data_IF_409692251880
#
_entry.id   IF_409692251880
#
_cell.length_a   1.000
_cell.length_b   1.000
_cell.length_c   1.000
_cell.angle_alpha   90.00
_cell.angle_beta   90.00
_cell.angle_gamma   90.00
#
_symmetry.space_group_name_H-M   'P 1'
#
loop_
_entity.id
_entity.type
_entity.pdbx_description
1 polymer ?
#
# COMPACT_ATOMS: atom_id res chain seq x y z
N UNK A 1 -42.13 19.95 2.91
CA UNK A 1 -41.55 20.20 1.67
C UNK A 1 -40.27 20.72 2.13
N UNK A 2 -38.92 20.05 1.78
CA UNK A 2 -37.43 19.86 1.96
C UNK A 2 -37.03 20.42 0.08
N UNK A 3 -36.97 21.76 0.45
CA UNK A 3 -36.30 22.73 -0.51
C UNK A 3 -34.49 22.13 -0.47
N UNK A 4 -34.25 21.81 -1.93
CA UNK A 4 -32.95 21.59 -1.75
C UNK A 4 -31.77 22.34 -1.54
N UNK A 5 -30.61 22.15 -0.41
CA UNK A 5 -30.05 22.79 -0.53
C UNK A 5 -29.09 23.89 -1.45
N UNK A 6 -29.04 24.97 -1.26
CA UNK A 6 -27.43 25.25 -1.90
C UNK A 6 -26.39 24.21 -1.91
N UNK A 7 -25.87 23.56 -2.86
CA UNK A 7 -24.44 23.02 -3.10
C UNK A 7 -24.94 21.79 -2.59
N UNK A 8 -26.09 21.34 -2.62
CA UNK A 8 -26.44 19.77 -2.79
C UNK A 8 -25.95 18.65 -3.72
N UNK A 9 -25.96 19.00 -4.71
CA UNK A 9 -25.10 18.50 -5.94
C UNK A 9 -24.29 18.32 -6.24
N UNK A 10 -22.73 19.59 -5.56
CA UNK A 10 -21.33 19.28 -5.32
C UNK A 10 -21.15 18.34 -4.21
N UNK A 11 -22.08 18.45 -2.84
CA UNK A 11 -22.19 18.05 -1.55
C UNK A 11 -21.38 16.38 -1.92
N UNK A 12 -20.36 15.93 -2.31
CA UNK A 12 -20.28 14.41 -2.11
C UNK A 12 -20.94 13.35 -1.06
N UNK A 13 -22.03 12.63 -0.97
CA UNK A 13 -23.12 11.79 -0.43
C UNK A 13 -22.14 11.32 0.71
N UNK A 14 -22.14 11.66 1.77
CA UNK A 14 -21.57 11.41 2.80
C UNK A 14 -22.53 9.95 3.46
N UNK A 15 -22.03 8.76 2.33
CA UNK A 15 -22.61 7.69 2.94
C UNK A 15 -22.43 6.28 3.54
N UNK A 16 -21.15 6.76 4.84
CA UNK A 16 -20.59 6.30 5.20
C UNK A 16 -19.88 4.99 4.59
N UNK A 17 -20.24 4.75 4.03
CA UNK A 17 -19.25 3.73 3.12
C UNK A 17 -17.66 3.98 2.55
N UNK A 18 -16.53 4.04 3.12
CA UNK A 18 -15.43 3.83 2.56
C UNK A 18 -15.53 3.13 1.49
N UNK A 19 -15.29 4.18 -0.07
CA UNK A 19 -14.98 3.20 -1.88
C UNK A 19 -14.30 2.81 -1.20
N UNK A 20 -13.90 1.85 -1.20
CA UNK A 20 -12.59 0.48 -1.30
C UNK A 20 -12.12 0.06 -2.95
N UNK A 21 -10.74 0.91 -3.40
CA UNK A 21 -10.46 0.32 -4.69
C UNK A 21 -10.64 -1.53 -4.39
N UNK A 22 -11.35 -1.80 -5.72
CA UNK A 22 -11.68 -3.44 -6.37
C UNK A 22 -10.29 -3.76 -6.32
N UNK A 23 -10.04 -5.27 -5.82
CA UNK A 23 -8.63 -5.72 -6.45
C UNK A 23 -8.63 -6.02 -7.89
N UNK A 24 -7.13 -5.86 -8.61
CA UNK A 24 -6.87 -5.96 -9.77
C UNK A 24 -6.01 -5.44 -10.27
N UNK A 25 -5.73 -4.73 -11.49
CA UNK A 25 -4.66 -4.27 -11.87
C UNK A 25 -5.19 -2.97 -12.40
N UNK A 26 -4.16 -1.57 -11.95
CA UNK A 26 -4.17 -0.70 -12.11
C UNK A 26 -3.10 0.36 -12.86
N UNK A 27 -3.37 0.86 -13.80
CA UNK A 27 -2.36 1.95 -13.83
C UNK A 27 -1.95 3.16 -13.20
N UNK A 28 -0.92 2.81 -12.29
CA UNK A 28 -0.85 4.42 -11.29
C UNK A 28 0.10 5.50 -12.30
N UNK A 29 0.07 6.19 -11.36
CA UNK A 29 1.14 7.45 -11.11
C UNK A 29 1.74 7.56 -9.81
N UNK A 30 2.65 7.71 -10.09
CA UNK A 30 3.42 8.40 -8.97
C UNK A 30 3.69 10.13 -8.81
N UNK A 31 2.56 10.01 -7.70
CA UNK A 31 2.54 11.80 -7.26
C UNK A 31 4.28 12.51 -6.66
N UNK A 32 4.26 11.60 -5.37
CA UNK A 32 5.80 11.76 -5.00
C UNK A 32 6.64 10.95 -4.88
N UNK A 33 7.96 10.67 -4.43
CA UNK A 33 8.77 10.02 -4.36
C UNK A 33 9.59 10.59 -2.72
N UNK A 34 9.66 9.68 -1.63
CA UNK A 34 10.52 10.29 -0.52
C UNK A 34 11.49 9.05 0.01
N UNK A 35 12.54 9.08 0.70
CA UNK A 35 13.00 8.32 1.51
C UNK A 35 12.94 8.18 2.64
N UNK A 36 12.91 7.43 3.37
CA UNK A 36 12.80 7.43 5.21
C UNK A 36 13.15 5.97 5.93
N UNK A 37 13.82 6.34 7.11
CA UNK A 37 14.44 5.51 7.68
C UNK A 37 12.71 4.70 8.49
N UNK A 38 12.99 3.53 8.31
CA UNK A 38 12.16 3.06 9.10
C UNK A 38 12.33 2.84 10.69
N UNK A 39 11.18 2.43 11.26
CA UNK A 39 11.99 2.49 12.73
C UNK A 39 12.48 1.09 13.40
N UNK A 40 13.08 0.21 12.42
CA UNK A 40 14.03 -0.85 12.72
C UNK A 40 15.79 -0.06 12.09
N UNK A 41 15.96 1.11 11.59
CA UNK A 41 16.89 1.75 10.82
C UNK A 41 17.20 1.54 9.78
N UNK A 42 16.64 0.80 8.97
CA UNK A 42 16.60 0.47 7.77
C UNK A 42 16.44 1.75 6.62
N UNK A 43 16.86 1.68 5.82
CA UNK A 43 15.99 2.85 5.02
C UNK A 43 15.26 2.46 3.93
N UNK A 44 13.70 3.06 3.83
CA UNK A 44 12.92 2.68 3.06
C UNK A 44 12.21 3.84 1.75
N UNK A 45 12.60 3.51 0.89
CA UNK A 45 11.97 3.81 -0.78
C UNK A 45 10.45 3.87 -0.40
N UNK A 46 9.83 5.38 -0.29
CA UNK A 46 7.83 5.55 -0.33
C UNK A 46 7.87 5.95 -1.18
N UNK A 47 6.81 5.76 -2.04
CA UNK A 47 6.25 5.59 -3.31
C UNK A 47 4.29 6.51 -2.43
N UNK A 48 4.13 7.42 -2.89
CA UNK A 48 2.84 8.30 -3.10
C UNK A 48 2.73 8.08 -4.18
N UNK A 49 1.43 7.60 -4.65
CA UNK A 49 0.70 6.92 -5.81
C UNK A 49 -0.25 7.39 -5.87
N UNK A 50 -0.82 7.39 -7.06
CA UNK A 50 -2.58 7.19 -7.21
C UNK A 50 -2.81 6.57 -8.61
N UNK A 51 -4.17 6.21 -9.02
CA UNK A 51 -4.67 5.62 -10.01
C UNK A 51 -4.67 6.70 -11.20
N UNK A 52 -3.89 6.63 -12.20
CA UNK A 52 -4.04 7.11 -13.09
C UNK A 52 -4.92 6.71 -14.51
N UNK A 53 -5.64 5.78 -14.85
CA UNK A 53 -6.39 5.12 -15.45
C UNK A 53 -7.50 4.36 -15.16
N UNK A 54 -8.80 4.33 -16.21
CA UNK A 54 -9.87 3.36 -15.82
C UNK A 54 -10.98 4.62 -14.95
N UNK A 55 -11.88 3.58 -14.52
CA UNK A 55 -13.01 4.41 -13.53
C UNK A 55 -12.87 4.86 -12.41
N UNK A 56 -11.89 4.00 -11.96
CA UNK A 56 -11.00 4.59 -10.21
C UNK A 56 -10.56 5.64 -10.67
N UNK A 57 -10.28 6.41 -11.48
CA UNK A 57 -8.86 7.69 -12.32
C UNK A 57 -9.26 8.76 -11.01
N UNK A 58 -7.91 9.13 -10.38
CA UNK A 58 -7.66 10.04 -9.58
C UNK A 58 -8.54 9.55 -8.07
N UNK A 59 -8.30 8.38 -7.53
CA UNK A 59 -9.39 7.96 -6.17
C UNK A 59 -8.57 8.13 -4.80
N UNK A 60 -7.37 7.85 -4.88
CA UNK A 60 -6.46 8.61 -3.73
C UNK A 60 -6.15 9.98 -3.44
N UNK A 61 -6.78 11.15 -4.63
CA UNK A 61 -6.83 12.13 -4.54
C UNK A 61 -8.22 12.52 -4.31
N UNK A 62 -8.88 11.64 -4.55
CA UNK A 62 -10.61 12.63 -4.24
C UNK A 62 -10.86 11.75 -2.72
N UNK A 63 -9.70 11.05 -2.31
CA UNK A 63 -10.19 10.60 -0.74
C UNK A 63 -8.93 11.59 -0.43
N UNK A 64 -8.48 12.09 -0.50
CA UNK A 64 -7.70 12.87 0.27
C UNK A 64 -7.77 14.26 0.03
N UNK A 65 -9.08 15.09 -1.02
CA UNK A 65 -9.28 16.27 -0.97
C UNK A 65 -10.58 16.48 -0.13
N UNK A 66 -11.27 15.01 0.10
CA UNK A 66 -12.76 14.84 0.69
C UNK A 66 -12.05 14.69 2.18
N UNK A 67 -11.13 14.02 2.78
CA UNK A 67 -10.51 14.00 4.00
C UNK A 67 -9.79 15.42 4.30
N UNK A 68 -9.50 15.99 3.13
CA UNK A 68 -9.24 18.04 3.76
C UNK A 68 -10.39 18.47 3.72
N UNK A 69 -11.23 18.68 2.94
CA UNK A 69 -12.66 19.32 3.05
C UNK A 69 -12.92 19.17 4.23
N UNK A 70 -13.18 17.87 5.36
CA UNK A 70 -13.26 17.31 6.63
C UNK A 70 -12.80 18.10 7.64
N UNK A 71 -11.40 17.37 7.36
CA UNK A 71 -10.28 18.02 8.67
C UNK A 71 -9.31 18.31 7.44
N UNK A 72 -8.87 19.88 7.61
CA UNK A 72 -7.73 20.13 7.37
C UNK A 72 -6.67 20.18 7.37
N UNK A 73 -6.24 20.01 8.97
CA UNK A 73 -5.28 19.86 9.58
C UNK A 73 -4.71 18.12 9.67
N UNK A 74 -5.71 17.23 9.71
CA UNK A 74 -5.63 15.72 9.87
C UNK A 74 -5.62 14.96 8.48
N UNK A 75 -5.82 15.24 7.20
CA UNK A 75 -5.93 15.26 6.22
C UNK A 75 -4.51 14.02 5.81
N UNK A 76 -4.85 12.55 5.61
CA UNK A 76 -3.24 11.85 5.11
C UNK A 76 -3.25 10.84 3.75
N UNK A 77 -2.68 11.27 3.18
CA UNK A 77 -2.36 10.24 1.58
C UNK A 77 -2.98 9.23 1.99
N UNK A 78 -3.46 8.02 1.57
CA UNK A 78 -3.71 7.07 1.51
C UNK A 78 -2.93 6.03 0.29
N UNK A 79 -2.68 6.29 -1.06
CA UNK A 79 -1.80 5.98 -1.57
C UNK A 79 -0.36 5.63 -2.02
N UNK A 80 0.18 5.23 -0.39
CA UNK A 80 1.39 5.16 0.11
C UNK A 80 1.90 3.59 -0.18
N UNK A 81 3.11 3.53 -1.02
CA UNK A 81 3.46 2.20 -1.21
C UNK A 81 5.06 1.98 -0.37
N UNK A 82 5.61 1.36 0.51
CA UNK A 82 6.71 1.40 1.37
C UNK A 82 7.77 0.47 0.61
N UNK A 83 8.92 0.45 0.59
CA UNK A 83 9.75 -0.89 0.16
C UNK A 83 11.12 -0.63 1.00
N UNK A 84 11.25 -1.52 1.63
CA UNK A 84 13.36 -1.66 1.61
C UNK A 84 14.66 -1.60 0.80
N UNK A 85 15.21 -0.66 0.78
CA UNK A 85 16.12 -0.47 -0.28
C UNK A 85 17.44 -1.65 0.35
N UNK A 86 17.63 -1.94 1.41
CA UNK A 86 18.71 -2.37 1.80
C UNK A 86 18.11 -4.38 2.23
N UNK A 87 19.61 -5.24 2.16
CA UNK A 87 18.98 -6.91 2.77
C UNK A 87 18.20 -7.44 1.63
N UNK A 88 17.20 -8.23 1.76
CA UNK A 88 16.43 -8.77 1.11
C UNK A 88 15.63 -7.63 0.21
N UNK A 89 15.11 -6.66 0.88
CA UNK A 89 14.29 -5.75 -0.17
C UNK A 89 14.83 -5.41 -1.18
N UNK A 90 16.74 -5.52 -1.54
CA UNK A 90 16.88 -4.75 -2.96
C UNK A 90 16.87 -5.65 -4.00
N UNK A 91 16.33 -6.75 -3.97
CA UNK A 91 16.15 -7.15 -5.05
C UNK A 91 14.67 -7.08 -5.55
N UNK A 92 13.80 -6.78 -4.84
CA UNK A 92 12.45 -6.18 -5.22
C UNK A 92 12.39 -4.26 -5.42
N UNK A 93 13.85 -3.68 -4.48
CA UNK A 93 13.72 -2.16 -5.22
C UNK A 93 14.37 -2.04 -6.30
N UNK A 94 15.09 -3.16 -7.08
CA UNK A 94 15.58 -3.41 -8.45
C UNK A 94 14.55 -3.43 -9.30
N UNK A 95 13.71 -4.02 -8.78
CA UNK A 95 12.36 -4.82 -9.88
C UNK A 95 11.75 -3.52 -9.76
N UNK A 96 11.30 -2.74 -9.27
CA UNK A 96 10.16 -1.66 -9.02
C UNK A 96 11.09 -0.72 -9.96
N UNK A 97 12.16 -0.01 -9.72
CA UNK A 97 12.88 1.01 -10.59
C UNK A 97 13.21 0.04 -12.14
N UNK A 98 13.11 -0.97 -12.33
CA UNK A 98 13.22 -1.23 -13.75
C UNK A 98 11.87 -1.60 -13.82
N UNK A 99 11.13 -1.68 -13.65
CA UNK A 99 9.22 -1.66 -13.58
C UNK A 99 9.11 0.09 -14.43
N UNK A 100 9.42 0.94 -13.45
CA UNK A 100 8.59 1.76 -13.68
C UNK A 100 9.93 2.56 -15.05
N UNK A 101 11.35 2.58 -15.51
CA UNK A 101 12.17 2.56 -16.45
C UNK A 101 11.36 1.78 -17.43
N UNK A 102 11.19 0.88 -18.04
CA UNK A 102 10.43 0.19 -18.74
C UNK A 102 9.17 0.50 -19.14
N UNK A 103 8.13 1.43 -18.09
CA UNK A 103 6.97 1.92 -18.86
C UNK A 103 7.42 3.26 -18.74
N UNK A 104 8.00 3.76 -18.60
CA UNK A 104 7.75 5.24 -19.02
C UNK A 104 9.42 5.49 -20.19
N UNK A 105 9.63 3.86 -20.48
CA UNK A 105 10.99 4.18 -21.67
C UNK A 105 12.12 5.09 -21.42
N UNK A 106 12.41 5.42 -19.73
CA UNK A 106 13.90 5.64 -19.05
C UNK A 106 14.41 5.40 -18.69
N UNK A 107 15.87 6.03 -17.91
CA UNK A 107 16.56 5.42 -17.29
C UNK A 107 16.56 6.13 -16.26
N UNK A 108 16.95 5.59 -14.74
CA UNK A 108 16.50 6.18 -13.67
C UNK A 108 18.35 6.83 -13.65
N UNK A 109 18.29 7.73 -12.84
CA UNK A 109 20.07 8.12 -12.66
C UNK A 109 20.38 7.97 -11.37
N UNK A 110 21.25 7.57 -10.81
CA UNK A 110 21.58 7.37 -9.64
C UNK A 110 22.60 8.12 -9.32
N UNK A 111 22.54 9.04 -7.95
CA UNK A 111 23.93 9.41 -7.34
C UNK A 111 23.79 11.14 -7.99
N UNK A 112 22.17 11.85 -8.00
CA UNK A 112 22.19 13.63 -8.52
C UNK A 112 21.21 13.69 -6.97
N UNK A 113 21.13 14.60 -7.35
CA UNK A 113 20.81 15.57 -6.18
C UNK A 113 19.50 15.54 -7.06
N UNK A 114 18.63 15.29 -5.59
CA UNK A 114 16.23 15.52 -6.54
C UNK A 114 16.22 13.92 -7.28
N UNK A 115 16.71 13.03 -7.57
CA UNK A 115 16.74 11.93 -8.19
C UNK A 115 15.20 11.94 -8.27
N UNK A 116 14.97 11.33 -6.76
CA UNK A 116 13.52 11.14 -6.82
C UNK A 116 12.56 12.11 -7.30
N UNK A 117 12.52 13.08 -7.71
CA UNK A 117 11.73 13.56 -7.98
C UNK A 117 11.38 13.79 -9.69
N UNK A 118 12.64 12.85 -10.89
CA UNK A 118 12.29 11.95 -11.56
C UNK A 118 11.57 11.18 -11.76
N UNK A 119 10.97 10.51 -10.81
CA UNK A 119 10.05 9.76 -10.76
C UNK A 119 8.65 10.34 -10.85
N UNK A 120 8.45 11.57 -10.27
CA UNK A 120 7.15 11.91 -10.06
C UNK A 120 6.19 12.07 -11.10
N UNK A 121 5.40 12.06 -12.12
CA UNK A 121 4.74 11.60 -12.88
C UNK A 121 5.10 10.49 -13.58
N UNK A 122 5.88 9.50 -13.28
CA UNK A 122 5.90 8.64 -14.09
C UNK A 122 5.02 7.42 -13.78
N UNK A 123 4.61 6.76 -14.79
CA UNK A 123 3.39 5.77 -14.53
C UNK A 123 3.90 4.31 -14.00
N UNK A 124 3.73 3.17 -13.45
CA UNK A 124 3.78 1.89 -13.48
C UNK A 124 2.68 0.99 -13.53
N UNK A 125 1.96 -0.16 -13.58
CA UNK A 125 1.55 -1.27 -13.22
C UNK A 125 1.61 -1.46 -12.21
N UNK A 126 0.15 -1.41 -11.23
CA UNK A 126 -0.14 -1.70 -9.93
C UNK A 126 -1.20 -3.00 -9.63
N UNK A 127 -0.44 -4.34 -9.08
CA UNK A 127 -1.41 -5.60 -8.73
C UNK A 127 -1.93 -4.96 -7.27
N UNK A 128 -3.34 -4.81 -7.14
CA UNK A 128 -3.91 -4.95 -5.74
C UNK A 128 -4.68 -5.93 -5.27
N UNK A 129 -4.60 -6.17 -4.51
CA UNK A 129 -5.10 -7.02 -3.54
C UNK A 129 -5.67 -6.98 -2.40
N UNK A 130 -6.85 -7.70 -1.83
CA UNK A 130 -7.46 -7.65 -0.76
C UNK A 130 -6.99 -7.91 0.41
N UNK A 131 -6.82 -7.57 1.26
CA UNK A 131 -5.94 -8.62 2.23
C UNK A 131 -6.98 -8.23 3.57
N UNK A 132 -7.49 -9.41 4.30
CA UNK A 132 -8.10 -9.12 5.74
C UNK A 132 -6.89 -8.66 6.56
N UNK A 133 -7.78 -7.70 7.38
CA UNK A 133 -6.82 -7.77 8.93
C UNK A 133 -7.36 -7.53 9.87
N UNK A 134 -6.98 -8.17 11.01
CA UNK A 134 -7.64 -7.93 12.53
C UNK A 134 -7.11 -6.41 13.12
N UNK A 135 -8.33 -5.50 13.03
CA UNK A 135 -8.01 -4.10 13.86
C UNK A 135 -8.38 -4.53 15.53
N UNK A 136 -8.00 -3.78 16.47
CA UNK A 136 -7.59 -3.93 17.96
C UNK A 136 -9.34 -4.02 18.15
N UNK A 137 -10.18 -3.31 17.23
CA UNK A 137 -11.53 -4.01 18.02
C UNK A 137 -12.03 -5.21 17.73
N UNK A 138 -11.17 -6.23 17.03
CA UNK A 138 -11.64 -7.38 16.62
C UNK A 138 -12.75 -7.30 15.36
N UNK A 139 -12.60 -5.97 14.67
CA UNK A 139 -13.60 -5.94 13.39
C UNK A 139 -12.26 -6.72 12.73
N UNK A 140 -12.77 -7.05 11.37
CA UNK A 140 -11.78 -7.65 10.55
C UNK A 140 -12.01 -7.01 9.07
N UNK A 141 -12.10 -5.93 8.55
CA UNK A 141 -12.26 -5.07 7.90
C UNK A 141 -10.74 -5.41 6.73
N UNK A 142 -11.38 -5.90 5.50
CA UNK A 142 -10.88 -5.81 4.49
C UNK A 142 -10.27 -4.69 3.75
N UNK A 143 -8.88 -4.57 3.41
CA UNK A 143 -8.38 -3.53 2.73
C UNK A 143 -7.51 -3.88 1.37
N UNK A 144 -7.41 -3.20 0.44
CA UNK A 144 -7.01 -3.24 -0.63
C UNK A 144 -6.12 -2.48 -0.93
N UNK A 145 -4.65 -3.11 -0.96
CA UNK A 145 -3.29 -2.61 -1.10
C UNK A 145 -2.81 -2.84 -2.15
N UNK A 146 -1.47 -2.37 -2.59
CA UNK A 146 -0.73 -2.21 -4.04
C UNK A 146 0.50 -3.69 -3.09
N UNK A 147 0.22 -4.63 -3.92
CA UNK A 147 0.41 -6.05 -3.49
C UNK A 147 2.10 -5.73 -4.66
N UNK A 148 2.11 -5.66 -5.34
CA UNK A 148 3.26 -5.49 -6.66
C UNK A 148 3.40 -4.39 -7.61
N UNK A 149 4.38 -3.88 -7.92
CA UNK A 149 4.70 -3.30 -9.21
C UNK A 149 5.04 -3.74 -10.18
N UNK A 150 4.94 -3.88 -11.45
CA UNK A 150 5.55 -4.42 -12.55
C UNK A 150 5.39 -3.00 -13.55
N UNK A 151 5.85 -3.29 -14.53
CA UNK A 151 5.83 -2.64 -16.03
C UNK A 151 4.31 -2.72 -16.15
N UNK A 152 3.79 -1.83 -17.12
CA UNK A 152 3.19 -1.69 -17.99
C UNK A 152 2.38 -2.56 -18.81
N UNK A 153 3.80 -3.10 -19.33
CA UNK A 153 3.54 -4.29 -20.23
C UNK A 153 3.44 -5.67 -19.87
N UNK A 154 4.44 -5.74 -18.64
CA UNK A 154 4.01 -6.61 -17.46
C UNK A 154 2.82 -6.82 -16.61
N UNK A 155 2.15 -5.71 -16.82
CA UNK A 155 0.51 -5.55 -16.28
C UNK A 155 -0.36 -6.62 -17.02
N UNK A 156 -0.10 -6.54 -18.00
CA UNK A 156 -1.08 -7.18 -18.73
C UNK A 156 -1.05 -8.43 -19.39
N UNK A 157 0.26 -9.37 -18.78
CA UNK A 157 0.59 -10.39 -18.99
C UNK A 157 0.41 -11.03 -17.21
N UNK A 158 0.17 -10.39 -16.46
CA UNK A 158 0.43 -10.21 -15.01
C UNK A 158 -0.65 -11.21 -14.52
N UNK A 159 -1.14 -12.01 -13.47
CA UNK A 159 -2.07 -12.47 -12.76
C UNK A 159 -2.70 -11.80 -11.77
N UNK A 160 -3.90 -11.64 -11.45
CA UNK A 160 -4.28 -10.95 -10.03
C UNK A 160 -4.05 -12.17 -8.97
N UNK A 161 -3.72 -11.93 -8.20
CA UNK A 161 -3.59 -12.71 -6.94
C UNK A 161 -5.37 -13.39 -6.55
N UNK A 162 -5.13 -13.94 -5.84
CA UNK A 162 -6.48 -14.41 -5.24
C UNK A 162 -6.58 -13.72 -3.85
N UNK A 163 -7.44 -13.91 -3.15
CA UNK A 163 -7.93 -12.95 -1.88
C UNK A 163 -7.26 -13.17 -0.54
N UNK A 164 -6.06 -12.47 0.13
CA UNK A 164 -5.61 -12.98 1.28
C UNK A 164 -7.08 -13.03 2.50
N UNK A 165 -7.51 -13.79 2.80
CA UNK A 165 -8.51 -13.71 3.63
C UNK A 165 -8.17 -14.56 5.18
N UNK A 166 -8.24 -13.95 6.21
CA UNK A 166 -7.80 -14.75 7.24
C UNK A 166 -8.65 -15.99 7.42
N UNK A 167 -7.82 -17.17 8.48
CA UNK A 167 -8.80 -18.04 8.52
C UNK A 167 -9.82 -17.88 9.31
N UNK A 168 -11.16 -18.14 8.82
CA UNK A 168 -12.21 -18.46 9.45
C UNK A 168 -12.58 -19.69 10.92
N UNK A 169 -12.09 -19.43 11.84
CA UNK A 169 -12.60 -20.70 12.81
C UNK A 169 -11.89 -20.16 14.12
N UNK A 170 -12.40 -20.95 15.24
CA UNK A 170 -11.63 -20.87 16.55
C UNK A 170 -10.83 -21.91 16.82
N UNK A 171 -9.55 -20.85 16.62
CA UNK A 171 -7.91 -22.00 16.50
C UNK A 171 -7.27 -20.85 15.66
N UNK A 172 -7.05 -19.93 16.82
CA UNK A 172 -5.85 -19.12 17.00
C UNK A 172 -4.94 -20.47 16.96
N UNK A 173 -4.44 -21.14 16.78
CA UNK A 173 -2.86 -22.21 16.85
C UNK A 173 -2.40 -22.66 15.27
N UNK A 174 -1.70 -22.16 14.98
CA UNK A 174 -0.42 -22.81 14.64
C UNK A 174 -0.43 -23.94 13.08
N UNK A 175 -0.62 -23.64 11.96
CA UNK A 175 -0.04 -24.35 10.92
C UNK A 175 0.91 -23.67 9.86
N UNK A 176 2.35 -24.17 10.56
CA UNK A 176 3.33 -24.05 9.50
C UNK A 176 3.52 -25.25 8.71
N UNK A 177 3.43 -24.50 7.35
CA UNK A 177 3.43 -25.81 6.22
C UNK A 177 4.83 -25.93 6.23
N UNK A 178 5.32 -27.18 6.49
CA UNK A 178 6.41 -28.07 6.39
C UNK A 178 6.86 -28.54 5.10
N UNK A 179 7.40 -27.80 4.21
CA UNK A 179 7.61 -29.00 2.94
C UNK A 179 9.08 -29.55 3.36
N UNK A 180 9.13 -31.23 3.53
CA UNK A 180 9.95 -31.98 3.97
C UNK A 180 11.49 -31.51 3.82
N UNK A 181 12.54 -31.26 4.55
CA UNK A 181 14.18 -32.29 4.39
C UNK A 181 14.07 -32.11 5.82
N UNK A 182 14.76 -33.54 6.75
CA UNK A 182 14.74 -33.63 8.13
C UNK A 182 16.27 -33.52 8.52
N UNK A 183 16.89 -33.81 10.21
CA UNK A 183 16.48 -33.26 11.19
C UNK A 183 17.40 -32.76 11.66
N UNK A 184 17.59 -32.56 12.99
CA UNK A 184 16.78 -33.03 14.10
C UNK A 184 17.17 -31.63 15.86
N UNK A 185 16.04 -32.25 16.18
CA UNK A 185 16.61 -31.37 17.66
C UNK A 185 16.39 -29.61 17.89
N UNK A 186 15.23 -29.45 18.50
CA UNK A 186 15.06 -28.96 20.23
C UNK A 186 13.53 -28.23 20.32
N UNK A 187 12.79 -28.91 21.11
CA UNK A 187 11.58 -28.79 22.04
C UNK A 187 12.27 -28.63 23.45
N UNK A 188 11.92 -27.28 23.68
CA UNK A 188 11.89 -26.66 25.05
C UNK A 188 10.66 -26.26 25.15
N UNK A 189 9.52 -25.86 25.29
CA UNK A 189 8.52 -25.99 26.55
C UNK A 189 8.75 -25.37 27.58
N UNK A 190 7.96 -24.37 27.34
CA UNK A 190 7.11 -23.12 28.02
C UNK A 190 6.96 -21.89 26.86
N UNK A 191 5.86 -21.90 26.20
CA UNK A 191 5.33 -21.21 25.32
C UNK A 191 4.75 -19.70 25.53
N UNK A 192 5.30 -19.11 26.31
CA UNK A 192 5.32 -17.41 26.88
C UNK A 192 6.52 -17.01 25.87
N UNK A 193 6.00 -15.48 25.11
CA UNK A 193 7.22 -14.55 24.70
C UNK A 193 6.36 -13.61 25.02
N UNK A 194 6.94 -12.30 25.99
CA UNK A 194 6.21 -11.16 26.43
C UNK A 194 6.59 -10.03 25.23
N UNK A 195 5.43 -9.64 25.03
CA UNK A 195 4.78 -7.76 24.38
C UNK A 195 5.76 -7.03 25.37
N UNK A 196 5.99 -5.92 24.72
CA UNK A 196 6.83 -4.76 24.95
C UNK A 196 6.31 -3.57 24.24
N UNK A 197 5.36 -3.07 25.28
CA UNK A 197 4.07 -1.96 24.93
C UNK A 197 4.34 -0.62 24.54
N UNK A 198 4.25 -0.33 23.61
CA UNK A 198 4.07 1.45 23.00
C UNK A 198 4.65 1.75 21.41
N UNK A 199 4.03 1.84 20.60
CA UNK A 199 3.77 2.34 19.46
C UNK A 199 3.10 2.95 19.01
N UNK A 200 3.34 4.38 19.23
CA UNK A 200 3.02 5.72 18.56
C UNK A 200 3.18 5.98 17.47
N UNK A 201 1.76 6.11 16.90
CA UNK A 201 1.53 6.44 15.16
C UNK A 201 2.41 7.88 14.66
N UNK A 202 3.16 7.53 13.81
CA UNK A 202 3.61 9.10 13.40
C UNK A 202 3.46 8.63 12.07
N UNK A 203 2.69 9.06 11.63
CA UNK A 203 2.15 9.19 10.09
C UNK A 203 2.95 10.35 9.96
N UNK A 204 3.61 10.07 8.27
CA UNK A 204 4.19 11.01 7.73
C UNK A 204 3.38 12.52 6.87
N UNK A 205 3.15 13.51 7.52
CA UNK A 205 2.40 14.69 6.76
C UNK A 205 3.04 14.99 5.27
N UNK A 206 1.76 14.92 4.59
CA UNK A 206 1.79 15.57 2.94
C UNK A 206 1.99 17.24 2.97
N UNK A 207 3.46 17.35 2.67
CA UNK A 207 2.97 18.78 2.45
C UNK A 207 3.24 19.22 1.18
#
# INVERSE_FOLDING_TARGET
MIKKPTGYDEAAAYTGEFQQLPKGKYVCVIKRVATQKSKNGNEQFVILYDIAEGDQKGFYQKMFDNDKSQNPSGAKWRGVFKQNMEGKGLSWFKGIITSIERSNNFTFQWDRDDNEKTLNGKKFGGIFRRRQYEAENGNRPIVTELWQIRSLAGLSEAEVPEDELLPEGPGAGSQQAQANAAPPSMVDGNGFMNIPEGAGDEGIPFL
#
